data_IF_087442558707
#
_entry.id   IF_087442558707
#
_cell.length_a   1.000
_cell.length_b   1.000
_cell.length_c   1.000
_cell.angle_alpha   90.00
_cell.angle_beta   90.00
_cell.angle_gamma   90.00
#
_symmetry.space_group_name_H-M   'P 1'
#
loop_
_entity.id
_entity.type
_entity.pdbx_description
1 polymer ?
#
# COMPACT_ATOMS: atom_id res chain seq x y z
N UNK A 1 25.79 0.02 34.68
CA UNK A 1 26.90 0.63 33.87
C UNK A 1 25.69 1.03 32.36
N UNK A 2 25.57 2.34 32.25
CA UNK A 2 24.41 2.49 30.91
C UNK A 2 25.34 2.48 29.30
N UNK A 3 24.92 1.84 28.85
CA UNK A 3 25.77 1.41 27.51
C UNK A 3 24.35 2.60 26.55
N UNK A 4 24.31 3.16 26.56
CA UNK A 4 23.85 4.61 25.75
C UNK A 4 23.58 3.97 23.89
N UNK A 5 22.39 3.10 24.06
CA UNK A 5 21.82 3.03 22.18
C UNK A 5 21.69 4.48 21.71
N UNK A 6 23.09 5.39 21.69
CA UNK A 6 23.08 5.64 20.45
C UNK A 6 22.58 5.16 18.85
N UNK A 7 22.10 4.35 18.88
CA UNK A 7 21.87 4.47 17.25
C UNK A 7 21.34 5.54 16.43
N UNK A 8 22.14 6.50 16.15
CA UNK A 8 22.18 7.04 14.80
C UNK A 8 21.62 6.48 14.03
N UNK A 9 20.59 6.62 13.82
CA UNK A 9 19.85 6.26 12.57
C UNK A 9 20.01 7.15 11.45
N UNK A 10 20.85 7.34 10.73
CA UNK A 10 20.82 8.22 9.65
C UNK A 10 19.35 7.55 9.00
N UNK A 11 18.39 8.91 8.83
CA UNK A 11 17.45 8.96 7.89
C UNK A 11 17.65 9.25 6.83
N UNK A 12 18.28 8.31 6.07
CA UNK A 12 18.59 9.14 4.74
C UNK A 12 17.73 9.94 3.79
N UNK A 13 18.03 10.73 3.39
CA UNK A 13 17.79 12.05 3.15
C UNK A 13 16.50 11.70 1.92
N UNK A 14 16.79 10.69 1.29
CA UNK A 14 15.62 10.07 0.04
C UNK A 14 14.38 9.74 1.01
N UNK A 15 14.29 9.10 1.92
CA UNK A 15 13.28 8.59 2.67
C UNK A 15 12.36 9.93 3.35
N UNK A 16 13.13 10.60 3.85
CA UNK A 16 12.32 12.08 4.30
C UNK A 16 11.46 12.77 2.67
N UNK A 17 12.54 12.81 1.83
CA UNK A 17 11.35 13.26 0.46
C UNK A 17 10.85 12.52 -0.04
N UNK A 18 10.63 11.25 0.35
CA UNK A 18 9.65 10.27 -0.31
C UNK A 18 8.38 10.09 0.55
N UNK A 19 8.51 10.31 1.53
CA UNK A 19 8.07 10.51 2.72
C UNK A 19 6.68 11.88 2.80
N UNK A 20 7.54 12.94 2.07
CA UNK A 20 7.20 14.20 2.18
C UNK A 20 6.26 14.29 0.66
N UNK A 21 7.09 13.35 -0.37
CA UNK A 21 6.05 12.97 -2.00
C UNK A 21 4.79 12.58 -1.65
N UNK A 22 4.79 11.28 -0.89
CA UNK A 22 3.69 10.85 -0.62
C UNK A 22 2.71 11.72 0.51
N UNK A 23 3.14 12.15 1.20
CA UNK A 23 1.96 13.04 1.72
C UNK A 23 1.31 14.03 0.98
N UNK A 24 2.45 14.66 -0.17
CA UNK A 24 1.82 15.49 -0.95
C UNK A 24 0.27 15.08 -1.56
N UNK A 25 0.44 13.80 -1.89
CA UNK A 25 -0.64 12.54 -2.27
C UNK A 25 -1.70 12.82 -1.72
N UNK A 26 -1.23 12.64 -0.76
CA UNK A 26 -2.38 12.65 0.41
C UNK A 26 -3.33 13.98 0.39
N UNK A 27 -3.08 15.02 0.83
CA UNK A 27 -3.41 16.52 0.68
C UNK A 27 -4.07 16.37 -0.33
N UNK A 28 -3.66 16.59 -1.36
CA UNK A 28 -3.58 16.77 -2.99
C UNK A 28 -4.84 15.99 -3.36
N UNK A 29 -5.17 14.79 -2.77
CA UNK A 29 -6.32 13.97 -3.15
C UNK A 29 -7.46 14.44 -1.94
N UNK A 30 -6.94 14.95 -0.61
CA UNK A 30 -8.70 14.89 0.54
C UNK A 30 -8.25 14.03 1.23
N UNK A 31 -7.50 13.03 1.62
CA UNK A 31 -7.06 12.15 2.76
C UNK A 31 -7.16 12.86 3.71
N UNK A 32 -7.70 12.76 5.00
CA UNK A 32 -7.91 13.81 6.12
C UNK A 32 -7.36 12.82 6.84
N UNK A 33 -7.32 11.47 7.04
CA UNK A 33 -7.53 10.48 7.97
C UNK A 33 -6.88 9.18 7.20
N UNK A 34 -5.67 7.91 7.96
CA UNK A 34 -5.02 7.23 7.95
C UNK A 34 -6.21 5.87 7.73
N UNK A 35 -7.09 5.70 8.18
CA UNK A 35 -8.21 4.62 8.06
C UNK A 35 -8.71 4.80 6.77
N UNK A 36 -9.19 6.05 6.17
CA UNK A 36 -9.71 6.00 4.86
C UNK A 36 -8.33 5.67 3.95
N UNK A 37 -7.53 5.72 4.01
CA UNK A 37 -6.56 5.15 2.68
C UNK A 37 -6.55 3.34 3.02
N UNK A 38 -6.08 3.41 4.25
CA UNK A 38 -6.75 1.84 5.09
C UNK A 38 -7.59 0.80 4.68
N UNK A 39 -8.68 1.17 4.37
CA UNK A 39 -9.71 0.52 3.93
C UNK A 39 -10.23 0.87 2.63
N UNK A 40 -9.79 1.75 1.97
CA UNK A 40 -9.94 1.29 0.15
C UNK A 40 -9.38 0.03 -0.01
N UNK A 41 -9.93 -0.39 -1.02
CA UNK A 41 -9.27 -1.61 -1.85
C UNK A 41 -8.14 -0.79 -2.62
N UNK A 42 -7.07 -2.20 -3.29
CA UNK A 42 -6.08 -1.10 -3.96
C UNK A 42 -6.35 -1.13 -5.14
N UNK A 43 -7.71 -1.73 -6.01
CA UNK A 43 -8.06 -1.39 -6.91
C UNK A 43 -8.61 0.30 -7.07
N UNK A 44 -9.05 0.91 -6.44
CA UNK A 44 -9.76 1.87 -6.04
C UNK A 44 -8.63 2.81 -5.37
N UNK A 45 -7.27 2.74 -5.06
CA UNK A 45 -6.46 3.38 -4.78
C UNK A 45 -5.20 3.80 -6.35
N UNK A 46 -5.57 2.46 -7.01
CA UNK A 46 -5.32 2.29 -8.74
C UNK A 46 -6.11 2.96 -9.44
N UNK A 47 -7.39 3.52 -9.09
CA UNK A 47 -8.36 4.13 -9.93
C UNK A 47 -8.34 6.26 -9.39
N UNK A 48 -7.71 6.61 -8.65
CA UNK A 48 -7.58 7.35 -7.97
C UNK A 48 -6.68 8.37 -8.96
N UNK A 49 -7.62 9.84 -9.46
CA UNK A 49 -6.34 10.73 -9.99
C UNK A 49 -5.20 11.30 -9.53
N UNK A 50 -3.92 11.36 -10.08
CA UNK A 50 -2.54 11.50 -9.71
C UNK A 50 -2.22 10.66 -9.58
N UNK A 51 -2.55 9.00 -9.09
CA UNK A 51 -1.85 8.45 -8.44
C UNK A 51 -2.01 6.95 -9.84
N UNK A 52 -0.73 6.58 -10.89
CA UNK A 52 -0.28 5.84 -11.06
C UNK A 52 0.20 4.46 -10.45
N UNK A 53 0.19 3.34 -11.02
CA UNK A 53 1.06 2.04 -10.48
C UNK A 53 2.52 1.91 -10.01
N UNK A 54 3.24 3.02 -9.93
CA UNK A 54 4.32 3.50 -8.96
C UNK A 54 4.16 4.00 -8.13
N UNK A 55 2.99 5.28 -8.18
CA UNK A 55 2.73 6.00 -6.99
C UNK A 55 1.80 5.14 -6.12
N UNK A 56 0.42 4.33 -6.57
CA UNK A 56 0.30 3.44 -5.63
C UNK A 56 1.30 2.65 -4.53
N UNK A 57 2.61 2.11 -5.40
CA UNK A 57 3.59 0.92 -4.54
C UNK A 57 4.00 1.86 -3.54
N UNK A 58 4.64 2.71 -4.14
CA UNK A 58 5.17 3.68 -3.23
C UNK A 58 4.62 4.24 -1.87
N UNK A 59 3.16 4.33 -1.90
CA UNK A 59 2.47 4.63 -1.12
C UNK A 59 2.01 3.39 -0.09
N UNK A 60 2.12 2.48 -0.66
CA UNK A 60 2.04 1.19 0.24
C UNK A 60 3.15 0.81 0.86
N UNK A 61 3.95 0.99 0.23
CA UNK A 61 5.62 0.68 1.19
C UNK A 61 5.59 1.85 2.35
N UNK A 62 5.33 3.10 1.87
CA UNK A 62 5.44 4.33 2.71
C UNK A 62 4.45 3.76 4.22
N UNK A 63 3.08 3.03 3.39
CA UNK A 63 2.43 2.79 4.83
C UNK A 63 2.53 1.98 5.81
N UNK A 64 3.51 0.43 4.91
CA UNK A 64 4.17 -0.27 5.69
C UNK A 64 5.25 -0.37 6.53
N UNK A 65 6.03 0.44 5.89
CA UNK A 65 7.26 0.82 6.74
C UNK A 65 7.04 2.13 8.23
N UNK A 66 6.10 2.63 7.85
CA UNK A 66 5.21 3.41 8.93
C UNK A 66 4.79 2.83 10.07
N UNK A 67 4.06 1.88 9.61
CA UNK A 67 2.46 0.91 10.74
C UNK A 67 3.25 -0.29 11.64
N UNK A 68 4.43 -0.97 10.52
CA UNK A 68 4.22 -2.96 10.20
C UNK A 68 5.80 -3.16 9.96
N UNK A 69 6.33 -1.88 10.22
CA UNK A 69 8.45 -2.34 9.45
C UNK A 69 8.57 -3.56 10.32
N UNK A 70 9.05 -4.62 9.17
CA UNK A 70 9.51 -6.32 9.58
C UNK A 70 11.45 -5.52 9.51
N UNK A 71 12.11 -4.69 9.67
CA UNK A 71 12.93 -4.43 9.20
C UNK A 71 14.18 -5.14 9.66
N UNK A 72 13.93 -6.07 10.45
CA UNK A 72 15.23 -7.23 10.45
C UNK A 72 15.33 -8.11 9.43
N UNK A 73 14.01 -8.20 9.08
CA UNK A 73 13.50 -9.76 8.13
C UNK A 73 13.94 -8.65 6.44
N UNK A 74 13.45 -7.31 6.00
CA UNK A 74 13.52 -6.76 5.24
C UNK A 74 14.98 -6.65 4.94
N UNK A 75 16.14 -6.39 5.91
CA UNK A 75 17.47 -5.84 5.59
C UNK A 75 18.49 -7.15 5.44
N UNK A 76 17.58 -8.29 6.44
CA UNK A 76 18.16 -10.18 5.85
C UNK A 76 18.03 -10.82 4.45
N UNK A 77 16.83 -10.27 3.75
CA UNK A 77 16.57 -10.61 2.48
C UNK A 77 17.08 -9.63 1.23
N UNK A 78 17.39 -7.78 2.21
CA UNK A 78 18.26 -7.38 1.07
C UNK A 78 19.53 -7.76 1.09
N UNK A 79 19.90 -7.98 1.85
CA UNK A 79 21.70 -8.70 2.06
C UNK A 79 21.75 -9.98 1.70
N UNK A 80 20.57 -10.40 1.31
CA UNK A 80 20.69 -11.93 0.72
C UNK A 80 20.67 -13.43 2.17
N UNK A 81 21.11 -12.50 2.85
CA UNK A 81 21.01 -13.72 3.89
C UNK A 81 20.36 -14.30 4.60
N UNK A 82 18.77 -14.03 3.75
CA UNK A 82 17.68 -14.70 4.04
C UNK A 82 17.06 -14.75 2.94
N UNK A 83 15.71 -16.04 2.78
CA UNK A 83 14.84 -16.26 1.40
C UNK A 83 14.01 -15.27 1.93
N UNK A 84 13.01 -15.27 1.21
CA UNK A 84 11.67 -15.15 1.63
C UNK A 84 11.01 -16.40 2.35
N UNK A 85 10.58 -15.59 3.35
CA UNK A 85 9.55 -16.44 4.70
C UNK A 85 8.26 -16.64 4.56
N UNK A 86 7.33 -15.69 4.17
CA UNK A 86 5.96 -15.64 4.38
C UNK A 86 4.91 -16.18 3.21
N UNK A 87 4.01 -16.75 3.86
CA UNK A 87 2.97 -17.92 3.29
C UNK A 87 2.54 -17.25 2.35
N UNK A 88 2.66 -17.21 1.33
CA UNK A 88 2.03 -16.39 -0.11
C UNK A 88 0.77 -17.65 0.11
N UNK A 89 0.87 -19.27 0.43
CA UNK A 89 -0.17 -20.02 -0.19
C UNK A 89 -1.61 -19.99 1.44
N UNK A 90 -1.03 -19.66 2.82
CA UNK A 90 -1.93 -19.39 3.33
C UNK A 90 -2.90 -18.11 3.30
N UNK A 91 -1.69 -17.25 2.42
CA UNK A 91 -2.30 -15.75 2.93
C UNK A 91 -3.14 -15.62 1.49
N UNK A 92 -3.24 -16.62 0.32
CA UNK A 92 -4.04 -16.39 -1.08
C UNK A 92 -5.26 -17.28 -0.47
N UNK A 93 -5.20 -18.45 0.22
CA UNK A 93 -6.28 -18.80 1.16
C UNK A 93 -7.51 -17.75 1.64
N UNK A 94 -6.90 -17.12 2.25
CA UNK A 94 -7.84 -16.25 2.69
C UNK A 94 -8.10 -14.90 1.69
N UNK A 95 -6.96 -14.57 1.08
CA UNK A 95 -7.64 -13.68 0.19
C UNK A 95 -7.46 -13.79 -1.29
N UNK A 96 -8.78 -15.19 -1.10
CA UNK A 96 -9.31 -15.05 -2.71
C UNK A 96 -9.34 -14.33 -3.81
N UNK A 97 -9.88 -13.37 -3.56
CA UNK A 97 -9.86 -12.00 -4.40
C UNK A 97 -9.47 -10.84 -4.22
N UNK A 98 -8.48 -10.93 -5.21
CA UNK A 98 -7.48 -9.91 -5.42
C UNK A 98 -8.60 -8.40 -5.33
N UNK A 99 -9.50 -8.19 -6.39
CA UNK A 99 -10.12 -7.09 -6.10
C UNK A 99 -10.98 -6.40 -5.41
N UNK A 100 -10.65 -7.38 -3.94
CA UNK A 100 -11.87 -6.63 -3.07
C UNK A 100 -10.12 -6.47 -2.03
N UNK A 101 -9.23 -6.78 -2.16
CA UNK A 101 -8.05 -6.99 -1.09
C UNK A 101 -7.67 -5.03 -0.71
N UNK A 102 -8.11 -5.06 0.54
CA UNK A 102 -7.59 -3.09 0.97
C UNK A 102 -6.14 -3.15 1.40
N UNK A 103 -5.76 -1.87 1.12
CA UNK A 103 -4.33 -1.99 1.66
C UNK A 103 -4.04 -1.77 3.14
N UNK A 104 -4.85 -1.95 3.80
CA UNK A 104 -5.07 -2.40 5.40
C UNK A 104 -4.85 -3.96 5.19
N UNK A 105 -5.11 -4.85 4.47
CA UNK A 105 -4.93 -6.55 4.72
C UNK A 105 -3.51 -6.74 3.63
N UNK A 106 -3.12 -5.07 3.32
CA UNK A 106 -1.19 -5.70 2.88
C UNK A 106 -0.31 -5.06 3.80
N UNK A 107 -0.81 -3.74 4.67
CA UNK A 107 0.25 -2.98 5.49
C UNK A 107 0.52 -3.86 6.45
N UNK A 108 -0.88 -4.36 7.27
CA UNK A 108 -1.04 -4.60 8.50
C UNK A 108 -1.30 -6.45 8.73
N UNK A 109 -1.05 -6.84 7.68
CA UNK A 109 -0.74 -8.84 7.86
C UNK A 109 0.48 -8.66 8.95
N UNK A 110 0.08 -9.67 9.82
CA UNK A 110 1.38 -10.02 11.09
C UNK A 110 2.52 -10.63 9.85
N UNK A 111 3.61 -10.71 10.59
CA UNK A 111 4.70 -10.72 9.89
C UNK A 111 5.23 -10.72 8.20
N UNK A 112 4.23 -10.09 7.60
CA UNK A 112 4.80 -9.46 6.17
C UNK A 112 6.14 -8.68 6.14
N UNK A 113 6.68 -8.87 5.16
CA UNK A 113 7.60 -8.46 4.62
C UNK A 113 7.83 -7.45 3.60
N UNK A 114 8.19 -6.44 3.31
CA UNK A 114 8.47 -5.66 1.68
C UNK A 114 8.60 -6.67 0.91
N UNK A 115 9.19 -7.87 0.40
CA UNK A 115 9.07 -8.40 -0.87
C UNK A 115 7.79 -9.30 -0.92
N UNK A 116 7.01 -9.99 0.20
CA UNK A 116 5.61 -9.31 -0.15
C UNK A 116 4.51 -8.89 -0.26
N UNK A 117 4.77 -7.64 0.08
CA UNK A 117 4.21 -6.85 0.36
C UNK A 117 4.39 -6.45 -1.53
N UNK A 118 5.59 -6.56 -2.06
CA UNK A 118 6.01 -5.88 -3.76
C UNK A 118 5.08 -7.09 -4.45
N UNK A 119 5.04 -8.47 -4.32
CA UNK A 119 4.98 -9.79 -4.84
C UNK A 119 3.33 -9.64 -5.10
N UNK A 120 2.39 -9.30 -4.10
CA UNK A 120 1.05 -9.52 -4.07
C UNK A 120 0.66 -7.63 -4.67
N UNK A 121 1.04 -7.11 -4.46
CA UNK A 121 0.97 -5.71 -4.96
C UNK A 121 0.98 -6.17 -7.05
N UNK A 122 2.00 -6.66 -7.27
CA UNK A 122 2.24 -7.06 -8.41
C UNK A 122 1.22 -7.72 -9.20
N UNK A 123 0.84 -8.64 -7.99
CA UNK A 123 -0.60 -9.49 -8.66
C UNK A 123 -1.62 -9.03 -9.09
N UNK A 124 -2.48 -8.41 -7.56
CA UNK A 124 -3.03 -6.91 -7.72
C UNK A 124 -3.25 -6.25 -9.01
N UNK A 125 -2.12 -5.54 -9.58
CA UNK A 125 -1.92 -5.00 -10.39
C UNK A 125 -2.09 -5.41 -11.72
N UNK A 126 -1.20 -6.37 -12.26
CA UNK A 126 -1.50 -7.43 -13.14
C UNK A 126 -3.02 -7.93 -13.31
N UNK A 127 -3.71 -7.90 -12.13
CA UNK A 127 -5.11 -8.33 -12.12
C UNK A 127 -5.62 -6.89 -12.56
N UNK A 128 -5.77 -5.68 -12.30
CA UNK A 128 -6.39 -4.58 -11.91
C UNK A 128 -6.43 -3.99 -13.70
N UNK A 129 -5.03 -4.49 -14.75
CA UNK A 129 -5.09 -4.23 -15.94
C UNK A 129 -6.10 -4.91 -16.48
N UNK A 130 -6.09 -6.19 -16.15
CA UNK A 130 -7.02 -6.67 -16.89
C UNK A 130 -8.37 -6.69 -16.47
N UNK A 131 -8.91 -6.35 -15.97
CA UNK A 131 -10.14 -6.06 -14.88
C UNK A 131 -11.19 -4.70 -16.03
N UNK A 132 -12.29 -5.03 -15.87
CA UNK A 132 -13.20 -4.07 -16.37
C UNK A 132 -13.43 -2.39 -15.52
N UNK A 133 -12.55 -2.40 -14.75
CA UNK A 133 -12.44 -1.58 -13.79
C UNK A 133 -11.34 -0.39 -14.35
N UNK A 134 -10.13 -1.03 -15.23
CA UNK A 134 -9.24 -0.22 -15.38
C UNK A 134 -9.70 0.45 -16.48
N UNK A 135 -9.32 1.62 -17.00
CA UNK A 135 -9.77 2.06 -18.26
C UNK A 135 -8.40 3.21 -18.41
N UNK A 136 -7.43 3.22 -19.23
CA UNK A 136 -6.44 4.15 -19.88
C UNK A 136 -6.90 5.46 -20.34
N UNK A 137 -8.05 5.81 -20.17
CA UNK A 137 -8.27 7.54 -20.47
C UNK A 137 -8.95 8.09 -19.63
N UNK A 138 -9.27 7.72 -18.50
CA UNK A 138 -9.62 8.04 -17.63
C UNK A 138 -9.19 7.48 -15.98
N UNK A 139 -9.24 8.41 -14.80
CA UNK A 139 -9.42 7.75 -13.71
C UNK A 139 -10.76 7.74 -12.74
N UNK A 140 -11.10 6.77 -12.21
CA UNK A 140 -12.44 6.35 -11.42
C UNK A 140 -12.89 7.53 -10.56
N UNK A 141 -11.87 7.98 -10.08
CA UNK A 141 -12.07 9.29 -9.21
C UNK A 141 -11.33 10.53 -8.67
N UNK A 142 -11.96 11.23 -8.65
CA UNK A 142 -10.98 12.56 -8.82
C UNK A 142 -10.42 13.05 -7.28
N UNK A 143 -10.85 12.66 -6.44
CA UNK A 143 -10.16 12.70 -4.80
C UNK A 143 -10.89 12.06 -4.14
N UNK A 144 -10.82 12.01 -3.06
CA UNK A 144 -11.57 10.89 -1.75
C UNK A 144 -13.17 11.32 -1.94
N UNK A 145 -13.31 12.23 -1.30
CA UNK A 145 -15.06 12.58 -1.77
C UNK A 145 -15.74 12.65 -2.48
N UNK A 146 -15.35 12.50 -3.94
CA UNK A 146 -15.48 11.67 -4.50
C UNK A 146 -15.50 9.94 -4.61
N UNK A 147 -14.97 9.39 -4.40
CA UNK A 147 -14.53 7.80 -3.73
C UNK A 147 -15.90 7.90 -2.81
N UNK A 148 -16.04 8.58 -1.60
CA UNK A 148 -16.46 8.58 -0.53
C UNK A 148 -18.22 9.10 -1.45
N UNK A 149 -18.55 9.32 -2.40
CA UNK A 149 -19.73 9.38 -2.65
C UNK A 149 -20.17 8.61 -3.27
N UNK A 150 -19.61 8.33 -4.06
CA UNK A 150 -19.69 7.34 -5.33
C UNK A 150 -19.40 5.70 -4.94
N UNK A 151 -18.92 5.15 -3.58
CA UNK A 151 -19.08 3.99 -2.63
C UNK A 151 -20.36 3.96 -2.23
N UNK A 152 -20.66 5.29 -1.38
CA UNK A 152 -22.07 5.18 -0.28
C UNK A 152 -23.15 5.10 -1.92
N UNK A 153 -23.21 5.54 -2.70
CA UNK A 153 -24.26 5.37 -3.18
C UNK A 153 -24.29 4.08 -4.39
N UNK A 154 -22.85 3.51 -4.97
CA UNK A 154 -23.05 2.37 -5.22
C UNK A 154 -23.34 1.11 -4.27
N UNK A 155 -23.68 1.21 -2.59
CA UNK A 155 -24.02 0.46 -1.99
C UNK A 155 -25.80 0.62 -1.95
N UNK A 156 -26.51 1.98 -2.63
CA UNK A 156 -28.16 2.14 -2.45
C UNK A 156 -28.63 1.82 -4.10
N UNK A 157 -27.63 0.80 -4.72
CA UNK A 157 -28.17 -0.23 -6.43
C UNK A 157 -28.66 -1.50 -5.73
N UNK A 158 -29.93 -1.79 -5.02
CA UNK A 158 -30.98 -2.75 -5.55
C UNK A 158 -30.03 -3.77 -5.92
#
# INVERSE_FOLDING_TARGET
MNVELNAFVVFDDWQAVVNRTVANYFDSLGFEHLDQVLDMRVFDLLNMNLLDAVRVEEIIVYLYRSLNPNITVDEAMYCGAMNQCFDYTGWRKIHRQLEKITVRDLVLTENINLRAIQHFYDAIRKKFFKSREYDWCEYRYTNYQDYAEKRTAGGKRK
#
